data_IF_310307984893
#
_entry.id   IF_310307984893
#
_cell.length_a   1.000
_cell.length_b   1.000
_cell.length_c   1.000
_cell.angle_alpha   90.00
_cell.angle_beta   90.00
_cell.angle_gamma   90.00
#
_symmetry.space_group_name_H-M   'P 1'
#
loop_
_entity.id
_entity.type
_entity.pdbx_description
1 polymer ?
#
# COMPACT_ATOMS: atom_id res chain seq x y z
N UNK A 1 10.37 11.70 -3.74
CA UNK A 1 11.54 10.37 -3.56
C UNK A 1 10.51 9.12 -4.15
N UNK A 2 10.84 7.99 -4.56
CA UNK A 2 10.41 6.38 -5.10
C UNK A 2 10.62 5.26 -3.95
N UNK A 3 9.20 5.18 -3.41
CA UNK A 3 9.24 4.03 -2.36
C UNK A 3 8.66 2.79 -3.10
N UNK A 4 9.55 1.91 -3.84
CA UNK A 4 8.60 0.60 -4.71
C UNK A 4 9.09 -0.72 -3.76
N UNK A 5 8.34 -0.96 -3.75
CA UNK A 5 8.40 -3.01 -3.32
C UNK A 5 9.11 -3.15 -2.17
N UNK A 6 8.45 -2.43 -1.17
CA UNK A 6 8.92 -2.55 0.18
C UNK A 6 7.77 -3.35 1.26
N UNK A 7 7.68 -3.91 1.99
CA UNK A 7 6.98 -4.81 3.15
C UNK A 7 7.53 -3.66 4.22
N UNK A 8 6.49 -3.01 4.63
CA UNK A 8 6.40 -1.89 5.97
C UNK A 8 5.27 -2.02 6.95
N UNK A 9 5.99 -2.78 8.35
CA UNK A 9 5.18 -4.16 8.93
C UNK A 9 5.35 -3.60 10.14
N UNK A 10 3.93 -3.35 11.26
CA UNK A 10 4.51 -3.82 12.71
C UNK A 10 5.50 -2.98 13.31
N UNK A 11 5.98 -1.77 12.26
CA UNK A 11 6.72 -0.77 13.29
C UNK A 11 5.72 0.13 14.53
N UNK A 12 6.49 0.43 15.44
CA UNK A 12 6.36 1.09 16.12
C UNK A 12 6.81 2.64 15.93
N UNK A 13 5.71 3.66 16.11
CA UNK A 13 5.87 4.99 15.54
C UNK A 13 5.12 5.51 13.89
N UNK A 14 4.81 4.44 13.75
CA UNK A 14 4.10 4.54 12.17
C UNK A 14 4.87 4.24 11.13
N UNK A 15 4.44 4.17 9.76
CA UNK A 15 5.11 3.46 8.37
C UNK A 15 5.98 4.50 8.03
N UNK A 16 5.08 5.38 6.98
CA UNK A 16 6.07 6.18 6.36
C UNK A 16 5.69 7.33 6.93
N UNK A 17 6.52 8.78 6.93
CA UNK A 17 6.48 10.19 7.64
C UNK A 17 6.65 11.03 6.26
N UNK A 18 6.14 11.75 6.16
CA UNK A 18 6.12 12.95 4.36
C UNK A 18 5.76 13.84 4.98
N UNK A 19 7.28 14.83 5.34
CA UNK A 19 6.70 16.12 4.96
C UNK A 19 7.59 17.12 4.24
N UNK A 20 7.12 18.25 3.38
CA UNK A 20 7.60 18.86 2.32
C UNK A 20 8.28 18.36 1.22
N UNK A 21 7.15 17.27 1.12
CA UNK A 21 7.96 16.23 -0.28
C UNK A 21 6.85 15.73 -1.35
N UNK A 22 7.22 14.73 -2.10
CA UNK A 22 6.14 14.63 -3.00
C UNK A 22 6.74 12.90 -3.61
N UNK A 23 6.52 12.22 -2.58
CA UNK A 23 6.86 10.91 -3.28
C UNK A 23 5.61 10.02 -3.73
N UNK A 24 6.33 9.20 -4.92
CA UNK A 24 5.62 8.57 -5.26
C UNK A 24 5.57 6.56 -4.56
N UNK A 25 4.70 6.46 -3.89
CA UNK A 25 4.31 4.95 -3.27
C UNK A 25 4.04 4.08 -3.65
N UNK A 26 4.72 2.38 -4.22
CA UNK A 26 4.34 2.27 -5.25
C UNK A 26 4.66 0.97 -5.04
N UNK A 27 3.62 -0.04 -5.22
CA UNK A 27 3.83 -1.92 -5.01
C UNK A 27 4.42 -2.14 -3.35
N UNK A 28 3.61 -1.22 -2.56
CA UNK A 28 4.24 -1.77 -1.59
C UNK A 28 3.21 -2.78 -0.23
N UNK A 29 3.67 -3.09 0.32
CA UNK A 29 2.53 -3.55 1.24
C UNK A 29 2.63 -2.74 2.66
N UNK A 30 2.01 -1.98 3.28
CA UNK A 30 2.19 -1.11 4.09
C UNK A 30 0.89 -1.37 5.84
N UNK A 31 1.38 -2.11 6.66
CA UNK A 31 0.50 -2.66 7.33
C UNK A 31 0.62 -3.27 8.61
N UNK A 32 -0.45 -3.08 9.32
CA UNK A 32 -0.53 -2.85 11.35
C UNK A 32 0.85 -2.33 11.79
N UNK A 33 1.24 -1.12 11.32
CA UNK A 33 2.04 -0.05 11.78
C UNK A 33 1.14 0.70 12.72
N UNK A 34 1.50 0.66 14.01
CA UNK A 34 1.38 1.23 15.52
C UNK A 34 1.64 2.44 15.87
N UNK A 35 1.18 3.55 16.52
CA UNK A 35 1.53 4.92 17.41
C UNK A 35 1.97 3.93 18.27
N UNK A 36 3.00 4.74 19.32
CA UNK A 36 3.67 4.13 20.38
C UNK A 36 2.63 4.94 21.48
N UNK A 37 2.08 6.34 21.40
CA UNK A 37 1.75 7.34 22.41
C UNK A 37 0.04 7.42 22.39
N UNK A 38 -0.36 5.83 22.07
CA UNK A 38 -2.16 5.53 22.05
C UNK A 38 -2.59 6.80 21.81
N UNK A 39 -2.00 7.45 20.17
CA UNK A 39 -2.96 8.14 19.78
C UNK A 39 -3.20 7.40 17.96
N UNK A 40 -3.98 7.17 17.25
CA UNK A 40 -4.37 6.23 15.92
C UNK A 40 -2.82 6.34 15.58
N UNK A 41 -3.14 5.04 14.86
CA UNK A 41 -1.74 4.21 14.04
C UNK A 41 -2.23 4.83 12.56
N UNK A 42 -0.04 5.35 12.10
CA UNK A 42 -0.65 5.73 11.23
C UNK A 42 0.05 4.42 9.80
N UNK A 43 -0.10 4.44 9.01
CA UNK A 43 0.73 3.70 7.61
C UNK A 43 1.41 4.78 7.07
N UNK A 44 0.87 5.46 6.65
CA UNK A 44 1.39 7.10 6.00
C UNK A 44 0.57 8.49 6.69
N UNK A 45 1.76 9.00 6.94
CA UNK A 45 1.38 10.55 7.61
C UNK A 45 2.03 11.10 6.77
N UNK A 46 1.28 12.29 6.11
CA UNK A 46 1.80 13.54 5.22
C UNK A 46 1.50 14.64 5.83
N UNK A 47 2.55 16.31 6.11
CA UNK A 47 2.45 17.45 6.10
C UNK A 47 2.91 17.94 5.59
N UNK A 48 2.71 19.32 5.83
CA UNK A 48 3.93 20.78 5.36
C UNK A 48 4.03 20.57 3.68
N UNK A 49 2.54 20.90 3.42
CA UNK A 49 2.64 21.13 1.69
C UNK A 49 3.08 20.04 0.88
N UNK A 50 2.38 18.85 1.77
CA UNK A 50 3.16 17.37 0.78
C UNK A 50 2.16 17.02 -0.17
N UNK A 51 2.87 16.17 -1.53
CA UNK A 51 1.59 15.62 -2.49
C UNK A 51 2.36 14.16 -2.36
N UNK A 52 1.70 12.97 -1.95
CA UNK A 52 1.55 12.13 -1.97
C UNK A 52 0.58 10.91 -3.42
N UNK A 53 1.52 10.51 -3.89
CA UNK A 53 0.87 9.44 -4.68
C UNK A 53 0.88 8.36 -4.60
N UNK A 54 0.00 7.82 -4.40
CA UNK A 54 -0.43 6.14 -4.15
C UNK A 54 -0.44 5.11 -5.05
N UNK A 55 -0.02 4.10 -5.88
CA UNK A 55 -0.79 3.25 -6.53
C UNK A 55 0.24 1.17 -6.37
N UNK A 56 -0.49 0.73 -6.86
CA UNK A 56 -0.44 -0.92 -6.68
C UNK A 56 0.10 -0.60 -5.03
N UNK A 57 -0.71 -0.31 -4.16
CA UNK A 57 -0.22 -0.58 -2.65
C UNK A 57 -1.10 -0.79 -1.74
N UNK A 58 -0.59 -1.88 -0.99
CA UNK A 58 -1.73 -2.70 0.25
C UNK A 58 -1.91 -1.77 1.22
N UNK A 59 -2.50 -0.89 1.55
CA UNK A 59 -2.84 -0.40 3.36
C UNK A 59 -3.56 -1.06 4.24
N UNK A 60 -3.01 -1.90 4.77
CA UNK A 60 -4.33 -2.60 5.89
C UNK A 60 -3.77 -1.93 7.08
N UNK A 61 -4.90 -2.09 8.44
CA UNK A 61 -4.75 -2.06 9.48
C UNK A 61 -3.77 -0.78 10.11
N UNK A 62 -3.71 0.28 9.17
CA UNK A 62 -3.05 1.69 9.58
C UNK A 62 -3.71 2.68 8.60
N UNK A 63 -3.91 3.77 9.58
CA UNK A 63 -4.44 5.20 8.91
C UNK A 63 -3.74 5.31 7.66
N UNK A 64 -4.15 6.32 6.78
CA UNK A 64 -3.53 7.17 6.01
C UNK A 64 -3.97 8.90 6.72
N UNK A 65 -3.04 9.75 7.21
CA UNK A 65 -3.17 10.78 7.85
C UNK A 65 -2.68 11.85 7.16
N UNK A 66 -3.58 12.68 6.61
CA UNK A 66 -3.35 13.99 6.12
C UNK A 66 -3.47 15.10 7.30
N UNK A 67 -2.17 15.80 7.33
CA UNK A 67 -2.37 16.62 8.66
C UNK A 67 -2.87 18.02 8.38
N UNK A 68 -2.24 18.40 7.52
CA UNK A 68 -2.95 19.94 7.23
C UNK A 68 -3.63 20.27 6.01
N UNK A 69 -4.16 21.17 5.71
CA UNK A 69 -5.16 21.53 4.09
C UNK A 69 -4.48 21.71 3.41
N UNK A 70 -3.58 21.85 3.24
CA UNK A 70 -2.39 21.99 1.98
C UNK A 70 -2.08 20.50 1.55
N UNK A 71 -1.67 19.70 2.45
CA UNK A 71 -1.27 18.28 2.09
C UNK A 71 -2.44 17.73 1.17
N UNK A 72 -2.17 16.75 0.12
CA UNK A 72 -2.55 15.34 -0.32
C UNK A 72 -1.98 14.80 -1.05
N UNK A 73 -3.04 13.62 -0.62
CA UNK A 73 -2.51 12.26 -1.02
C UNK A 73 -3.93 11.61 -2.03
N UNK A 74 -2.88 10.88 -3.40
CA UNK A 74 -3.56 10.56 -4.18
C UNK A 74 -3.80 8.92 -3.97
N UNK A 75 -4.76 8.38 -4.21
CA UNK A 75 -4.53 6.83 -3.80
C UNK A 75 -5.36 6.13 -5.07
N UNK A 76 -5.11 5.76 -6.21
CA UNK A 76 -5.27 4.60 -7.04
C UNK A 76 -4.70 3.19 -7.51
N UNK A 77 -5.57 2.20 -7.98
CA UNK A 77 -5.34 1.02 -8.20
C UNK A 77 -4.89 0.26 -6.84
N UNK A 78 -5.14 0.72 -5.93
CA UNK A 78 -4.36 0.32 -4.82
C UNK A 78 -5.61 -0.54 -3.51
N UNK A 79 -5.63 -1.56 -2.86
CA UNK A 79 -6.28 -1.81 -1.67
C UNK A 79 -6.05 -0.81 -0.37
N UNK A 80 -7.41 -0.38 -0.06
CA UNK A 80 -6.95 0.70 1.17
C UNK A 80 -8.19 0.06 1.82
N UNK A 81 -7.93 -0.35 3.50
CA UNK A 81 -8.82 -1.06 4.40
C UNK A 81 -8.27 -0.56 5.89
N UNK A 82 -8.15 0.33 5.93
CA UNK A 82 -7.35 1.53 6.88
C UNK A 82 -8.42 1.64 8.10
N UNK A 83 -9.12 2.63 7.87
CA UNK A 83 -10.43 3.70 8.39
C UNK A 83 -11.43 2.85 8.02
N UNK A 84 -12.91 2.73 8.82
CA UNK A 84 -13.58 1.94 8.05
C UNK A 84 -14.92 3.39 7.67
N UNK A 85 -14.78 4.85 8.34
CA UNK A 85 -15.00 6.05 7.94
C UNK A 85 -14.42 6.68 6.85
N UNK A 86 -14.00 6.47 6.55
CA UNK A 86 -12.85 7.08 5.39
C UNK A 86 -13.12 6.35 4.07
N UNK A 87 -13.14 6.52 2.76
CA UNK A 87 -13.08 6.42 1.40
C UNK A 87 -12.51 6.65 0.70
N UNK A 88 -11.51 5.29 -0.64
CA UNK A 88 -10.29 6.48 -0.95
C UNK A 88 -10.74 5.88 -2.66
N UNK A 89 -11.72 7.05 -2.93
CA UNK A 89 -12.89 7.08 -4.76
C UNK A 89 -11.97 6.81 -5.49
N UNK A 90 -10.46 6.89 -5.61
CA UNK A 90 -9.69 6.74 -6.80
C UNK A 90 -9.88 5.54 -7.89
N UNK A 91 -9.71 6.25 -8.89
CA UNK A 91 -9.82 4.66 -9.59
C UNK A 91 -9.00 3.76 -9.60
N UNK A 92 -9.37 2.55 -9.20
CA UNK A 92 -8.97 1.05 -9.39
C UNK A 92 -8.62 0.60 -8.14
N UNK A 93 -9.23 1.25 -6.70
CA UNK A 93 -8.97 1.23 -5.94
C UNK A 93 -10.03 -0.24 -5.14
N UNK A 94 -9.75 -0.57 -4.33
CA UNK A 94 -10.41 -1.79 -3.59
C UNK A 94 -10.33 -1.64 -1.83
N UNK A 95 -11.32 -2.14 -1.16
CA UNK A 95 -11.65 -2.05 0.00
C UNK A 95 -11.75 -3.65 0.86
N UNK A 96 -11.84 -4.38 0.05
CA UNK A 96 -11.77 -6.06 0.40
C UNK A 96 -10.75 -6.45 1.27
N UNK A 97 -10.69 -7.70 1.46
CA UNK A 97 -9.56 -8.31 2.55
C UNK A 97 -8.38 -8.60 1.67
N UNK A 98 -6.82 -8.31 1.23
CA UNK A 98 -5.80 -8.82 0.76
C UNK A 98 -6.15 -10.39 0.73
N UNK A 99 -6.13 -11.27 1.51
CA UNK A 99 -6.01 -12.56 1.65
C UNK A 99 -5.01 -12.69 1.39
N UNK A 100 -4.36 -12.46 2.45
CA UNK A 100 -2.39 -13.20 2.65
C UNK A 100 -2.58 -14.46 3.67
N UNK A 101 -1.55 -14.85 3.11
CA UNK A 101 -0.77 -15.82 3.71
C UNK A 101 -0.97 -16.33 5.21
N UNK A 102 -0.39 -15.09 5.89
CA UNK A 102 -0.67 -15.25 7.11
C UNK A 102 0.14 -14.67 8.05
N UNK A 103 0.82 -14.87 9.61
CA UNK A 103 1.82 -14.79 10.33
C UNK A 103 2.57 -14.15 9.78
N UNK A 104 2.79 -12.98 8.75
CA UNK A 104 3.58 -12.13 8.86
C UNK A 104 4.03 -12.83 6.85
N UNK A 105 4.14 -13.29 6.56
CA UNK A 105 3.88 -13.71 5.10
C UNK A 105 2.59 -12.82 4.38
N UNK A 106 3.04 -11.82 3.71
CA UNK A 106 2.12 -11.35 2.81
C UNK A 106 2.00 -11.29 1.15
N UNK A 107 2.54 -12.87 0.71
CA UNK A 107 2.26 -13.16 -0.27
C UNK A 107 0.97 -13.17 -0.33
N UNK A 108 0.01 -13.38 -1.32
CA UNK A 108 -1.83 -13.43 -1.64
C UNK A 108 -1.73 -14.83 -1.53
N UNK A 109 -2.74 -15.40 -1.16
CA UNK A 109 -3.57 -16.44 -1.68
C UNK A 109 -4.39 -16.62 -3.22
N UNK A 110 -4.48 -17.15 -3.50
CA UNK A 110 -4.81 -17.48 -5.07
C UNK A 110 -6.17 -17.19 -5.31
N UNK A 111 -7.26 -16.46 -4.10
CA UNK A 111 -8.37 -15.93 -4.45
C UNK A 111 -8.57 -14.25 -3.97
N UNK A 112 -7.04 -14.18 -3.62
CA UNK A 112 -7.05 -12.25 -2.88
C UNK A 112 -7.60 -11.58 -4.58
N UNK A 113 -7.90 -10.35 -3.50
CA UNK A 113 -8.63 -9.20 -4.61
C UNK A 113 -7.48 -8.36 -5.08
N UNK A 114 -5.97 -8.44 -4.70
CA UNK A 114 -5.16 -7.87 -5.22
C UNK A 114 -4.58 -8.58 -6.23
N UNK A 115 -4.63 -10.11 -7.00
CA UNK A 115 -4.54 -10.44 -7.72
C UNK A 115 -4.75 -9.89 -9.39
N UNK A 116 -3.66 -9.56 -10.44
CA UNK A 116 -4.53 -9.00 -11.58
C UNK A 116 -5.12 -7.48 -11.57
N UNK A 117 -5.24 -6.85 -10.18
CA UNK A 117 -6.21 -5.60 -10.17
C UNK A 117 -4.91 -4.90 -10.22
N UNK A 118 -3.83 -4.36 -10.35
CA UNK A 118 -2.76 -3.48 -10.27
C UNK A 118 -2.80 -2.86 -11.59
N UNK A 119 -2.53 -1.55 -12.03
CA UNK A 119 -2.26 -0.69 -13.15
C UNK A 119 -0.69 -1.54 -13.57
N UNK A 120 -0.20 -0.93 -14.85
CA UNK A 120 0.90 -1.20 -15.08
C UNK A 120 1.47 0.53 -14.79
N UNK A 121 2.79 0.74 -13.90
CA UNK A 121 3.41 2.06 -13.66
C UNK A 121 4.79 1.59 -13.79
N UNK A 122 5.54 0.60 -14.49
CA UNK A 122 6.70 0.54 -15.01
C UNK A 122 7.81 -0.23 -13.98
N UNK A 123 7.33 -0.87 -12.92
CA UNK A 123 7.79 -1.85 -12.65
C UNK A 123 7.80 -2.98 -12.51
N UNK A 124 8.95 -4.10 -12.63
CA UNK A 124 8.38 -5.12 -13.83
C UNK A 124 9.10 -6.18 -13.36
N UNK A 125 9.83 -6.12 -11.82
CA UNK A 125 10.22 -7.33 -10.75
C UNK A 125 9.72 -6.83 -9.65
N UNK A 126 9.22 -7.58 -8.27
CA UNK A 126 8.50 -7.65 -6.81
C UNK A 126 9.98 -7.54 -6.10
N UNK A 127 9.25 -7.79 -4.68
CA UNK A 127 10.15 -7.67 -3.85
C UNK A 127 11.16 -8.37 -3.89
N UNK A 128 10.99 -9.93 -4.11
CA UNK A 128 11.50 -11.17 -4.71
C UNK A 128 12.14 -11.57 -5.84
N UNK A 129 11.76 -10.78 -6.88
CA UNK A 129 12.47 -11.02 -7.70
C UNK A 129 11.95 -11.60 -8.90
N UNK A 130 10.41 -11.93 -8.97
CA UNK A 130 9.50 -12.13 -9.91
C UNK A 130 9.19 -11.56 -10.70
N UNK A 131 9.11 -11.73 -12.22
CA UNK A 131 8.59 -10.68 -13.21
C UNK A 131 7.41 -10.55 -12.90
N UNK A 132 6.74 -9.29 -13.26
CA UNK A 132 5.37 -8.80 -13.04
C UNK A 132 4.81 -8.46 -14.76
N UNK A 133 4.00 -8.51 -14.83
CA UNK A 133 2.89 -9.80 -14.55
C UNK A 133 2.86 -10.92 -14.54
N UNK A 134 2.54 -11.46 -13.03
CA UNK A 134 2.33 -12.60 -13.69
C UNK A 134 1.12 -13.37 -13.95
N UNK A 135 0.47 -13.83 -14.50
CA UNK A 135 -1.08 -13.69 -14.96
C UNK A 135 -1.82 -12.86 -16.05
N UNK A 136 -2.63 -12.48 -15.67
CA UNK A 136 -3.22 -11.13 -16.76
C UNK A 136 -3.26 -9.97 -16.57
N UNK A 137 -2.88 -9.36 -15.03
CA UNK A 137 -2.22 -8.02 -14.95
C UNK A 137 -1.36 -7.87 -13.90
N UNK A 138 -0.60 -6.30 -13.54
CA UNK A 138 0.11 -6.61 -12.35
C UNK A 138 -0.88 -6.63 -10.62
N UNK A 139 -0.08 -7.20 -9.98
CA UNK A 139 -0.65 -7.52 -8.48
C UNK A 139 -0.95 -6.45 -7.76
N UNK A 140 -1.74 -5.92 -6.75
CA UNK A 140 -1.84 -4.79 -5.67
C UNK A 140 -0.97 -5.32 -4.42
N UNK A 141 0.32 -4.74 -4.61
CA UNK A 141 1.26 -5.03 -3.07
C UNK A 141 2.82 -5.26 -3.51
N UNK A 142 3.63 -5.83 -2.87
CA UNK A 142 4.63 -5.94 -3.05
C UNK A 142 5.64 -7.25 -3.49
N UNK A 143 4.40 -8.34 -3.20
CA UNK A 143 4.83 -9.57 -3.88
C UNK A 143 4.07 -9.65 -5.19
N UNK A 144 4.56 -10.33 -6.01
CA UNK A 144 3.98 -10.59 -7.06
C UNK A 144 3.10 -12.26 -6.97
N UNK A 145 2.26 -12.70 -7.33
CA UNK A 145 1.41 -13.67 -6.92
C UNK A 145 1.92 -15.38 -8.35
N UNK A 146 3.04 -15.99 -8.13
CA UNK A 146 3.40 -16.81 -8.45
C UNK A 146 2.65 -18.15 -8.57
N UNK A 147 1.83 -18.82 -9.27
CA UNK A 147 0.79 -20.07 -9.48
C UNK A 147 2.41 -20.90 -9.01
N UNK A 148 2.64 -21.63 -7.93
CA UNK A 148 3.90 -23.08 -7.91
C UNK A 148 2.92 -24.06 -8.54
N UNK A 149 3.83 -24.28 -9.31
CA UNK A 149 3.63 -25.88 -10.52
C UNK A 149 3.56 -26.97 -9.38
#
# INVERSE_FOLDING_TARGET
PQITNNVIAMNKGGGIHIQASQPEVTNNTIVDNIKDDGGESWGIFAMTDSKVFIINTILLNSKIRVYDEYSEVIVTYSLVKDDPDVSWPGEGNISQDPLFVGDGDYHLLPSSPCIDAGADVGVNIDIEGNERPQGQGFDIGAYEYVTQD
#
